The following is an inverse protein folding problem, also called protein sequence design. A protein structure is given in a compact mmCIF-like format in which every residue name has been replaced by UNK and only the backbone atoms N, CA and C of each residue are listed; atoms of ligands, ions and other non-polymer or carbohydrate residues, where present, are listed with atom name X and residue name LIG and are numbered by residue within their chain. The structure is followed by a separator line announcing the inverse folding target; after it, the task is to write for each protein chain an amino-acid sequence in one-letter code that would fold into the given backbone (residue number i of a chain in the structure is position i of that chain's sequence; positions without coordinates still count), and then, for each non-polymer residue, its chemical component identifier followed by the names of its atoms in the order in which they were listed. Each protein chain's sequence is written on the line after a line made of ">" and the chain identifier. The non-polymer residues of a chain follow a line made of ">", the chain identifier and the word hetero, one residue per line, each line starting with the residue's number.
data_IF_577966143962
#
_entry.id   IF_577966143962
#
_cell.length_a   1.000
_cell.length_b   1.000
_cell.length_c   1.000
_cell.angle_alpha   90.00
_cell.angle_beta   90.00
_cell.angle_gamma   90.00
#
_symmetry.space_group_name_H-M   'P 1'
#
loop_
_entity.id
_entity.type
_entity.pdbx_description
1 polymer ?
#
# COMPACT_ATOMS: atom_id res chain seq x y z
N UNK A 1 -21.87 21.40 -40.99
CA UNK A 1 -23.17 20.69 -40.59
C UNK A 1 -22.83 19.07 -41.07
N UNK A 2 -22.98 18.15 -40.43
CA UNK A 2 -24.09 17.18 -39.39
C UNK A 2 -23.07 18.09 -37.99
N UNK A 3 -23.57 18.29 -36.40
CA UNK A 3 -24.90 17.24 -35.41
C UNK A 3 -24.41 16.17 -35.31
N UNK A 4 -24.47 16.59 -33.45
CA UNK A 4 -25.04 15.41 -32.70
C UNK A 4 -23.89 14.27 -32.32
N UNK A 5 -22.89 14.81 -32.12
CA UNK A 5 -22.41 13.31 -30.72
C UNK A 5 -21.86 14.40 -29.58
N UNK A 6 -22.87 15.19 -28.63
CA UNK A 6 -23.02 15.79 -27.38
C UNK A 6 -24.63 14.87 -26.37
N UNK A 7 -23.73 13.42 -26.03
CA UNK A 7 -24.54 13.03 -24.69
C UNK A 7 -24.05 11.48 -24.63
N UNK A 8 -23.22 11.82 -23.81
CA UNK A 8 -22.45 10.57 -22.70
C UNK A 8 -22.09 11.22 -21.43
N UNK A 9 -22.66 12.30 -21.14
CA UNK A 9 -21.59 13.04 -20.18
C UNK A 9 -22.65 13.51 -18.71
N UNK A 10 -23.67 12.87 -18.92
CA UNK A 10 -25.11 13.22 -17.54
C UNK A 10 -25.23 11.64 -16.49
N UNK A 11 -24.59 10.77 -16.32
CA UNK A 11 -24.93 9.96 -15.91
C UNK A 11 -23.62 9.86 -14.38
N UNK A 12 -23.26 10.28 -13.85
CA UNK A 12 -22.38 10.27 -12.69
C UNK A 12 -23.69 10.47 -11.79
N UNK A 13 -23.40 8.96 -10.46
CA UNK A 13 -24.43 9.46 -10.02
C UNK A 13 -24.25 10.71 -8.78
N UNK A 14 -25.55 11.12 -8.62
CA UNK A 14 -25.58 12.23 -7.45
C UNK A 14 -25.28 11.71 -5.78
N UNK A 15 -24.33 11.87 -5.35
CA UNK A 15 -23.73 11.18 -4.19
C UNK A 15 -24.30 12.23 -3.18
N UNK A 16 -25.24 11.95 -2.18
CA UNK A 16 -26.11 12.23 -1.24
C UNK A 16 -24.68 13.07 -0.50
N UNK A 17 -25.01 14.02 0.19
CA UNK A 17 -24.12 14.67 1.37
C UNK A 17 -22.55 15.40 0.25
N UNK A 18 -23.15 16.57 -0.68
CA UNK A 18 -22.42 17.59 -0.09
C UNK A 18 -20.95 18.21 0.35
N UNK A 19 -20.21 17.44 0.24
CA UNK A 19 -18.61 17.47 0.26
C UNK A 19 -17.34 16.85 -0.95
N UNK A 20 -17.34 18.01 -1.57
CA UNK A 20 -16.35 17.69 -2.72
C UNK A 20 -14.72 16.85 -2.04
N UNK A 21 -14.79 15.94 -2.71
CA UNK A 21 -13.95 15.12 -2.69
C UNK A 21 -12.11 15.91 -2.94
N UNK A 22 -11.72 15.38 -1.69
CA UNK A 22 -10.52 16.42 -2.10
C UNK A 22 -8.99 15.03 -2.95
N UNK A 23 -8.84 15.75 -3.55
CA UNK A 23 -7.10 14.72 -4.57
C UNK A 23 -5.93 15.51 -4.11
N UNK A 24 -5.08 14.82 -4.28
CA UNK A 24 -3.59 15.86 -3.83
C UNK A 24 -3.13 15.54 -5.62
N UNK A 25 -2.32 16.37 -5.79
CA UNK A 25 -1.82 16.86 -6.76
C UNK A 25 -0.25 16.89 -6.55
N UNK A 26 0.67 16.25 -7.22
CA UNK A 26 2.29 16.53 -6.92
C UNK A 26 2.61 17.73 -7.31
N UNK A 27 3.19 18.90 -7.10
CA UNK A 27 4.07 19.53 -8.13
C UNK A 27 4.86 18.73 -9.57
N UNK A 28 4.31 18.91 -10.45
CA UNK A 28 4.93 18.67 -11.88
C UNK A 28 4.30 19.97 -12.72
N UNK A 29 5.27 20.11 -13.90
CA UNK A 29 4.55 20.72 -14.94
C UNK A 29 2.98 20.40 -15.49
N UNK A 30 3.12 19.04 -15.41
CA UNK A 30 0.98 18.21 -16.18
C UNK A 30 0.40 18.12 -14.69
N UNK A 31 0.82 19.23 -13.94
CA UNK A 31 -0.35 19.25 -12.38
C UNK A 31 -1.11 20.44 -12.70
N UNK A 32 -1.04 21.17 -13.37
CA UNK A 32 -1.45 22.68 -13.65
C UNK A 32 -3.35 22.48 -14.47
N UNK A 33 -2.96 21.37 -15.87
CA UNK A 33 -3.76 20.89 -16.63
C UNK A 33 -4.55 20.16 -16.07
N UNK A 34 -3.88 19.20 -15.44
CA UNK A 34 -4.59 18.01 -14.49
C UNK A 34 -5.99 18.67 -13.62
N UNK A 35 -5.40 19.41 -12.56
CA UNK A 35 -6.18 20.34 -11.50
C UNK A 35 -7.11 21.01 -12.50
N UNK A 36 -6.75 21.45 -13.54
CA UNK A 36 -8.20 22.30 -14.37
C UNK A 36 -9.27 21.65 -15.22
N UNK A 37 -8.43 20.55 -15.64
CA UNK A 37 -9.25 19.30 -15.98
C UNK A 37 -10.37 18.70 -15.03
N UNK A 38 -9.64 18.54 -14.07
CA UNK A 38 -10.31 17.70 -12.18
C UNK A 38 -11.72 18.76 -12.34
N UNK A 39 -10.82 19.77 -12.40
CA UNK A 39 -12.61 21.04 -11.55
C UNK A 39 -13.05 21.09 -12.51
N UNK A 40 -13.31 21.06 -13.63
CA UNK A 40 -14.05 21.64 -14.71
C UNK A 40 -15.56 20.06 -14.90
N UNK A 41 -14.80 18.74 -14.16
CA UNK A 41 -15.51 17.65 -14.25
C UNK A 41 -16.59 17.36 -13.26
N UNK A 42 -16.05 17.96 -12.23
CA UNK A 42 -16.98 18.13 -11.41
C UNK A 42 -16.44 18.60 -9.78
N UNK A 43 -16.97 18.21 -8.49
CA UNK A 43 -16.84 19.17 -7.07
C UNK A 43 -15.67 18.30 -6.91
N UNK A 44 -14.17 18.69 -7.12
CA UNK A 44 -12.96 18.52 -6.77
C UNK A 44 -12.10 18.99 -5.78
N UNK A 45 -12.01 19.01 -4.35
CA UNK A 45 -11.00 20.42 -4.34
C UNK A 45 -9.80 19.95 -4.04
N UNK A 46 -9.06 20.07 -5.63
CA UNK A 46 -7.49 19.72 -5.88
C UNK A 46 -6.43 20.49 -4.82
N UNK A 47 -5.36 19.72 -4.08
CA UNK A 47 -4.31 20.49 -3.30
C UNK A 47 -3.26 20.00 -3.51
N UNK A 48 -2.06 21.14 -4.37
CA UNK A 48 -1.03 20.73 -4.19
C UNK A 48 0.02 20.75 -3.26
N UNK A 49 0.73 19.54 -3.46
CA UNK A 49 1.94 19.12 -2.76
C UNK A 49 3.08 18.99 -3.16
N UNK A 50 4.32 19.31 -2.38
CA UNK A 50 5.63 19.22 -2.68
C UNK A 50 6.08 17.86 -2.78
N UNK A 51 6.08 17.17 -1.78
CA UNK A 51 6.31 15.66 -1.76
C UNK A 51 5.18 14.60 -1.55
N UNK A 52 5.45 13.69 -2.79
CA UNK A 52 3.61 12.94 -2.66
C UNK A 52 4.62 11.51 -3.17
N UNK A 53 4.40 10.21 -2.58
CA UNK A 53 5.06 8.85 -3.55
C UNK A 53 4.46 9.05 -5.03
N UNK A 54 3.22 9.42 -5.34
CA UNK A 54 2.43 9.40 -6.19
C UNK A 54 2.44 10.73 -7.00
N UNK A 55 1.70 10.50 -8.39
CA UNK A 55 1.62 12.03 -8.91
C UNK A 55 0.44 12.77 -8.68
N UNK A 56 -0.50 11.55 -8.15
CA UNK A 56 -2.06 12.45 -8.04
C UNK A 56 -2.42 11.28 -7.33
N UNK A 57 -3.37 11.95 -6.04
CA UNK A 57 -4.27 10.83 -5.23
C UNK A 57 -5.61 11.06 -5.63
N UNK A 58 -6.57 10.20 -5.55
CA UNK A 58 -8.05 10.69 -5.05
C UNK A 58 -7.83 10.24 -3.16
N UNK A 59 -8.12 11.15 -1.98
CA UNK A 59 -8.32 10.77 -0.45
C UNK A 59 -9.43 9.97 -0.56
N UNK A 60 -9.01 8.73 0.33
CA UNK A 60 -9.84 7.96 0.43
C UNK A 60 -11.04 9.11 1.38
N UNK A 61 -12.62 8.77 1.81
CA UNK A 61 -13.51 9.34 2.18
C UNK A 61 -14.32 8.12 2.39
N UNK A 62 -14.66 8.86 4.13
CA UNK A 62 -14.90 7.30 5.08
C UNK A 62 -16.68 6.64 4.24
N UNK A 63 -16.38 5.24 4.37
CA UNK A 63 -17.72 4.53 3.86
C UNK A 63 -17.95 4.83 2.41
N UNK A 64 -17.33 5.93 1.38
CA UNK A 64 -17.40 5.80 0.23
C UNK A 64 -16.65 5.39 -0.88
N UNK A 65 -15.25 6.24 -0.90
CA UNK A 65 -14.04 5.93 -1.61
C UNK A 65 -12.58 4.93 -0.77
N UNK A 66 -12.06 4.36 -1.46
CA UNK A 66 -10.60 4.57 -1.21
C UNK A 66 -9.59 4.83 -1.59
N UNK A 67 -8.82 5.31 -0.95
CA UNK A 67 -7.52 6.34 -1.75
C UNK A 67 -7.79 5.65 -2.92
N UNK A 68 -7.09 6.39 -4.03
CA UNK A 68 -6.61 6.08 -5.11
C UNK A 68 -5.73 6.54 -6.06
N UNK A 69 -4.45 5.97 -5.84
CA UNK A 69 -3.04 6.38 -6.58
C UNK A 69 -3.02 6.45 -8.05
N UNK A 70 -2.72 7.79 -8.74
CA UNK A 70 -2.15 7.84 -9.65
C UNK A 70 -0.64 8.17 -10.07
N UNK A 71 0.43 7.76 -10.95
CA UNK A 71 1.73 7.61 -11.09
C UNK A 71 1.23 8.48 -12.87
N UNK A 72 2.07 9.40 -13.43
CA UNK A 72 2.13 9.79 -14.54
C UNK A 72 3.55 9.09 -15.11
N UNK A 73 3.73 8.48 -16.33
CA UNK A 73 5.06 8.26 -16.87
C UNK A 73 5.54 9.54 -17.82
N UNK A 74 6.43 10.09 -18.24
CA UNK A 74 6.43 10.67 -19.27
C UNK A 74 7.96 11.16 -19.80
N UNK A 75 8.31 11.08 -21.33
CA UNK A 75 9.65 11.04 -21.98
C UNK A 75 10.42 12.53 -21.05
N UNK A 76 10.20 12.94 -19.92
CA UNK A 76 10.93 13.96 -19.42
C UNK A 76 12.13 13.74 -19.07
N UNK A 77 12.58 12.22 -18.85
CA UNK A 77 13.75 11.56 -18.35
C UNK A 77 14.31 10.66 -18.96
N UNK A 78 15.78 10.22 -19.03
CA UNK A 78 16.65 9.95 -19.51
C UNK A 78 16.34 8.38 -19.73
N UNK A 79 15.90 7.63 -18.94
CA UNK A 79 15.49 6.34 -18.06
C UNK A 79 14.40 6.32 -17.47
N UNK A 80 13.30 6.42 -18.28
CA UNK A 80 12.01 6.17 -18.20
C UNK A 80 12.01 5.21 -17.05
N UNK A 81 12.57 3.72 -18.00
CA UNK A 81 12.04 2.60 -17.37
C UNK A 81 12.61 2.11 -15.86
N UNK A 82 13.95 2.16 -15.72
CA UNK A 82 14.65 2.41 -14.76
C UNK A 82 13.99 3.43 -13.83
N UNK A 83 13.42 4.55 -13.89
CA UNK A 83 12.50 5.79 -12.73
C UNK A 83 11.50 5.53 -12.57
N UNK A 84 10.63 5.03 -13.46
CA UNK A 84 9.46 4.55 -13.44
C UNK A 84 9.55 2.66 -12.40
N UNK A 85 10.64 1.96 -12.42
CA UNK A 85 10.24 0.80 -12.07
C UNK A 85 10.47 1.10 -10.24
N UNK A 86 11.07 1.73 -10.34
CA UNK A 86 12.10 2.31 -8.88
C UNK A 86 10.91 3.28 -7.89
N UNK A 87 10.10 3.74 -9.25
CA UNK A 87 9.17 5.02 -8.27
C UNK A 87 7.87 3.78 -7.88
N UNK A 88 7.59 2.93 -8.64
CA UNK A 88 6.54 1.78 -8.66
C UNK A 88 6.89 1.19 -7.70
N UNK A 89 8.21 0.54 -7.25
CA UNK A 89 8.49 0.09 -6.32
C UNK A 89 8.04 0.41 -4.67
N UNK A 90 8.53 1.85 -4.88
CA UNK A 90 8.49 2.74 -3.71
C UNK A 90 6.60 3.41 -3.30
N UNK A 91 5.77 3.79 -4.29
CA UNK A 91 4.11 3.62 -4.54
C UNK A 91 3.62 1.97 -3.56
N UNK A 92 4.18 1.09 -4.32
CA UNK A 92 3.30 -0.24 -3.94
C UNK A 92 3.95 -0.71 -2.68
N UNK A 93 4.67 0.08 -1.59
CA UNK A 93 5.04 -0.17 -0.57
C UNK A 93 4.36 0.39 -0.05
N UNK A 94 3.52 2.11 0.14
CA UNK A 94 2.25 2.45 0.46
C UNK A 94 1.22 2.08 0.24
N UNK A 95 0.93 1.48 -0.88
CA UNK A 95 -0.18 1.58 -1.18
C UNK A 95 -0.62 0.21 -1.82
N UNK A 96 -1.55 -0.44 -1.62
CA UNK A 96 -1.91 -1.83 -1.89
C UNK A 96 -1.78 -2.73 -3.29
N UNK A 97 -2.11 -1.17 -4.83
CA UNK A 97 -2.61 -1.46 -5.98
C UNK A 97 -2.36 0.36 -6.48
N UNK A 98 -1.55 0.23 -7.38
CA UNK A 98 -0.77 1.60 -7.92
C UNK A 98 -1.56 1.63 -9.38
N UNK A 99 -2.33 3.08 -9.94
CA UNK A 99 -2.16 3.20 -11.50
C UNK A 99 -1.17 3.82 -11.94
N UNK A 100 -0.46 3.54 -13.00
CA UNK A 100 0.52 4.16 -13.87
C UNK A 100 -0.36 4.71 -15.38
N UNK A 101 -0.04 5.76 -15.43
CA UNK A 101 -0.73 6.06 -16.61
C UNK A 101 0.38 6.77 -17.99
N UNK A 102 0.70 6.39 -18.80
CA UNK A 102 1.96 6.73 -19.82
C UNK A 102 1.35 7.74 -20.69
N UNK A 103 1.66 9.01 -20.44
CA UNK A 103 1.29 10.62 -20.85
C UNK A 103 1.87 10.32 -22.43
N UNK A 104 1.15 10.60 -23.21
CA UNK A 104 1.83 10.60 -24.70
C UNK A 104 2.55 9.77 -25.21
N UNK A 105 1.81 8.31 -25.33
CA UNK A 105 3.02 7.18 -25.59
C UNK A 105 3.79 7.49 -26.79
N UNK A 106 3.13 8.46 -28.14
CA UNK A 106 3.68 8.56 -29.33
C UNK A 106 5.40 9.54 -28.90
N UNK A 107 5.31 10.38 -27.58
CA UNK A 107 6.72 10.55 -27.86
C UNK A 107 7.61 9.94 -26.75
N UNK A 108 7.23 8.82 -26.79
CA UNK A 108 8.38 7.75 -26.18
C UNK A 108 9.05 6.93 -27.76
N UNK A 109 10.38 6.41 -27.59
CA UNK A 109 10.75 4.90 -28.63
C UNK A 109 9.61 3.91 -28.41
N UNK A 110 9.48 3.29 -29.56
CA UNK A 110 8.86 2.16 -29.45
C UNK A 110 9.12 0.70 -28.48
N UNK A 111 10.61 1.56 -28.26
CA UNK A 111 11.12 -0.07 -27.37
C UNK A 111 10.88 0.54 -25.99
N UNK A 112 10.95 1.67 -25.71
CA UNK A 112 10.57 2.27 -24.06
C UNK A 112 9.45 2.09 -24.33
N UNK A 113 8.50 1.76 -25.14
CA UNK A 113 7.28 2.06 -24.46
C UNK A 113 6.59 0.36 -24.47
N UNK A 114 7.27 -0.72 -25.01
CA UNK A 114 7.06 -2.30 -24.91
C UNK A 114 7.96 -2.36 -23.57
N UNK A 115 9.08 -1.69 -23.19
CA UNK A 115 9.96 -2.38 -21.89
C UNK A 115 8.37 -1.86 -20.72
N UNK A 116 8.15 -0.72 -20.87
CA UNK A 116 7.32 -0.09 -19.90
C UNK A 116 6.03 -1.03 -19.83
N UNK A 117 5.38 -1.78 -21.01
CA UNK A 117 4.45 -2.36 -20.74
C UNK A 117 4.89 -3.52 -20.07
N UNK A 118 5.98 -3.83 -20.58
CA UNK A 118 6.67 -5.16 -19.82
C UNK A 118 6.69 -4.91 -18.56
N UNK A 119 6.80 -4.30 -18.10
CA UNK A 119 7.27 -4.10 -16.25
C UNK A 119 5.83 -4.85 -15.48
N UNK A 120 4.83 -4.94 -16.25
CA UNK A 120 3.73 -5.68 -15.45
C UNK A 120 3.82 -7.34 -15.27
N UNK A 121 5.01 -7.63 -16.04
CA UNK A 121 5.83 -9.33 -15.94
C UNK A 121 6.97 -9.56 -15.03
N UNK A 122 7.00 -8.22 -14.28
CA UNK A 122 8.02 -8.12 -12.97
C UNK A 122 7.24 -8.83 -11.16
N UNK A 123 7.96 -9.93 -11.20
CA UNK A 123 7.33 -10.76 -10.40
C UNK A 123 7.21 -9.64 -8.69
N UNK A 124 7.90 -8.35 -8.86
CA UNK A 124 7.74 -7.63 -7.80
C UNK A 124 6.24 -6.49 -7.73
N UNK A 125 5.98 -6.67 -9.30
CA UNK A 125 5.01 -5.55 -9.55
C UNK A 125 3.68 -6.06 -10.05
N UNK A 126 3.82 -7.25 -10.53
CA UNK A 126 2.48 -7.74 -11.56
C UNK A 126 1.43 -7.81 -11.00
N UNK A 127 1.06 -7.93 -9.70
CA UNK A 127 -0.24 -7.51 -9.18
C UNK A 127 -0.75 -6.39 -8.25
N UNK A 128 0.58 -5.81 -8.49
CA UNK A 128 0.19 -4.28 -7.70
C UNK A 128 0.67 -2.93 -8.28
N UNK A 129 0.38 -3.44 -10.03
CA UNK A 129 0.43 -1.82 -11.20
C UNK A 129 -0.30 -2.39 -11.87
N UNK A 130 -0.94 -1.16 -12.50
CA UNK A 130 -1.75 -0.86 -13.86
C UNK A 130 -1.01 -0.16 -14.58
N UNK A 131 -0.53 -0.48 -16.15
CA UNK A 131 -0.19 -0.16 -16.82
C UNK A 131 -0.83 0.84 -17.87
N UNK A 132 -1.77 1.84 -18.26
CA UNK A 132 -2.46 2.38 -18.82
C UNK A 132 -1.89 3.30 -19.69
N UNK A 133 -2.13 3.23 -21.25
CA UNK A 133 -1.62 5.00 -22.56
C UNK A 133 -2.73 5.59 -22.55
N UNK A 134 -2.40 6.90 -21.86
CA UNK A 134 -3.30 7.86 -22.75
C UNK A 134 -2.67 8.66 -23.40
N UNK A 135 -3.16 9.11 -24.42
CA UNK A 135 -3.06 9.82 -25.55
C UNK A 135 -3.18 11.64 -25.59
N UNK A 136 -3.64 11.84 -24.10
CA UNK A 136 -4.06 13.21 -23.62
C UNK A 136 -4.27 13.19 -22.46
N UNK A 137 -4.07 14.45 -21.67
CA UNK A 137 -4.02 14.73 -20.75
C UNK A 137 -5.75 14.14 -20.10
N UNK A 138 -7.15 14.94 -20.87
CA UNK A 138 -8.32 14.38 -21.38
C UNK A 138 -8.93 13.20 -20.84
N UNK A 139 -7.81 12.16 -21.74
CA UNK A 139 -8.24 10.81 -21.74
C UNK A 139 -7.73 9.82 -20.47
N UNK A 140 -6.76 10.72 -19.90
CA UNK A 140 -5.76 10.22 -18.14
C UNK A 140 -6.98 10.34 -17.41
N UNK A 141 -7.39 12.08 -17.54
CA UNK A 141 -8.47 12.03 -16.40
C UNK A 141 -10.16 11.40 -16.45
N UNK A 142 -10.08 10.90 -17.77
CA UNK A 142 -11.82 10.29 -18.20
C UNK A 142 -10.99 9.21 -17.61
N UNK A 143 -10.10 7.99 -17.88
CA UNK A 143 -9.76 6.64 -17.15
C UNK A 143 -9.77 7.05 -15.74
N UNK A 144 -9.07 8.16 -15.22
CA UNK A 144 -8.84 8.46 -13.74
C UNK A 144 -10.23 7.98 -12.89
N UNK A 145 -11.20 9.31 -13.32
CA UNK A 145 -12.41 9.17 -12.89
C UNK A 145 -13.17 8.11 -13.44
N UNK A 146 -12.92 7.02 -14.50
CA UNK A 146 -14.06 5.86 -14.73
C UNK A 146 -13.40 4.94 -13.67
N UNK A 147 -11.89 4.74 -13.01
CA UNK A 147 -11.42 3.68 -11.95
C UNK A 147 -11.93 4.30 -10.90
N UNK A 148 -12.34 5.58 -10.55
CA UNK A 148 -13.07 5.83 -9.31
C UNK A 148 -14.39 5.25 -9.02
N UNK A 149 -15.33 5.63 -10.34
CA UNK A 149 -16.79 5.45 -10.18
C UNK A 149 -17.10 4.16 -10.41
N UNK A 150 -15.61 2.90 -10.83
CA UNK A 150 -15.87 1.39 -10.63
C UNK A 150 -15.86 1.15 -9.18
N UNK A 151 -14.01 1.52 -8.52
CA UNK A 151 -14.37 1.27 -7.60
C UNK A 151 -14.96 2.06 -6.13
N UNK A 152 -15.90 2.76 -6.54
CA UNK A 152 -17.24 3.57 -5.72
C UNK A 152 -18.53 2.14 -5.85
N UNK A 153 -18.43 1.95 -6.43
CA UNK A 153 -19.39 0.94 -6.80
C UNK A 153 -19.57 -0.87 -6.66
N UNK A 154 -18.07 -0.83 -6.70
CA UNK A 154 -17.46 -2.16 -6.01
C UNK A 154 -17.13 -2.05 -4.07
N UNK A 155 -17.75 -0.75 -3.76
CA UNK A 155 -17.03 -0.35 -2.12
C UNK A 155 -18.87 -0.42 -1.35
N UNK A 156 -19.27 -0.10 -2.71
CA UNK A 156 -20.88 0.54 -2.42
C UNK A 156 -21.56 -0.92 -1.96
N UNK A 157 -21.23 -1.89 -3.20
CA UNK A 157 -21.93 -3.29 -3.11
C UNK A 157 -21.69 -3.81 -2.18
N UNK A 158 -20.01 -4.40 -1.91
CA UNK A 158 -19.52 -4.54 -0.76
C UNK A 158 -20.26 -4.07 0.59
N UNK A 159 -20.73 -3.09 0.67
CA UNK A 159 -21.29 -2.46 1.95
C UNK A 159 -22.46 -3.12 2.25
N UNK A 160 -23.30 -3.06 1.18
CA UNK A 160 -24.71 -3.52 0.74
C UNK A 160 -24.33 -5.16 1.28
N UNK A 161 -24.41 -6.02 0.26
CA UNK A 161 -23.42 -7.14 1.14
C UNK A 161 -23.67 -7.45 2.30
N UNK A 162 -22.38 -6.96 3.04
CA UNK A 162 -22.15 -6.79 4.29
C UNK A 162 -23.42 -6.51 4.99
N UNK A 163 -23.97 -5.33 4.68
CA UNK A 163 -25.44 -4.75 5.47
C UNK A 163 -26.30 -6.11 5.53
N UNK A 164 -26.64 -6.52 4.27
CA UNK A 164 -27.46 -8.00 3.92
C UNK A 164 -27.02 -8.78 5.07
N UNK A 165 -25.75 -9.23 4.97
CA UNK A 165 -25.61 -10.62 5.93
C UNK A 165 -25.39 -10.00 7.36
N UNK A 166 -25.24 -8.90 7.56
CA UNK A 166 -25.15 -8.18 9.07
C UNK A 166 -26.58 -8.18 9.34
N UNK A 167 -27.71 -7.85 8.57
CA UNK A 167 -28.95 -7.66 9.34
C UNK A 167 -29.44 -9.03 9.20
N UNK A 168 -29.74 -9.86 8.35
CA UNK A 168 -29.96 -11.54 8.77
C UNK A 168 -29.49 -12.21 10.36
N UNK A 169 -28.27 -11.70 10.54
CA UNK A 169 -27.90 -11.98 12.61
C UNK A 169 -28.37 -10.76 12.68
N UNK A 170 -28.76 -9.74 12.90
CA UNK A 170 -29.32 -9.00 13.73
C UNK A 170 -30.62 -9.17 14.07
N UNK A 171 -31.41 -9.87 13.09
CA UNK A 171 -32.91 -10.21 12.52
C UNK A 171 -33.15 -11.55 13.74
N UNK A 172 -32.07 -11.89 13.76
CA UNK A 172 -32.16 -13.75 14.61
C UNK A 172 -32.09 -12.93 15.78
N UNK A 173 -30.87 -11.85 16.24
CA UNK A 173 -30.56 -11.44 17.34
C UNK A 173 -31.64 -10.46 18.19
N UNK A 174 -32.52 -10.22 17.39
CA UNK A 174 -33.73 -9.25 18.10
C UNK A 174 -35.14 -10.56 17.63
N UNK A 175 -35.20 -11.34 17.11
CA UNK A 175 -36.36 -12.53 17.39
C UNK A 175 -35.84 -13.18 18.81
N UNK A 176 -34.79 -13.20 19.01
CA UNK A 176 -34.43 -14.33 20.26
C UNK A 176 -34.72 -13.28 21.56
N UNK A 177 -34.44 -12.36 21.08
CA UNK A 177 -34.72 -11.03 22.38
C UNK A 177 -35.94 -10.66 22.85
N UNK A 178 -37.00 -10.66 21.83
CA UNK A 178 -38.18 -10.06 21.54
C UNK A 178 -39.02 -11.37 20.85
N UNK A 179 -39.33 -12.15 21.15
CA UNK A 179 -39.97 -13.38 20.43
C UNK A 179 -41.31 -13.00 20.11
N UNK A 180 -42.19 -12.00 20.36
CA UNK A 180 -43.45 -11.41 20.52
C UNK A 180 -43.43 -10.63 18.72
N UNK A 181 -42.28 -10.44 17.83
CA UNK A 181 -42.03 -9.48 16.99
C UNK A 181 -41.74 -10.70 15.49
N UNK A 182 -42.63 -10.78 14.71
CA UNK A 182 -42.09 -11.44 13.23
C UNK A 182 -41.72 -10.71 12.52
N UNK A 183 -41.02 -11.97 11.81
CA UNK A 183 -39.76 -11.61 10.96
C UNK A 183 -39.54 -9.83 10.37
N UNK A 184 -40.77 -9.64 9.53
CA UNK A 184 -40.87 -8.61 8.79
C UNK A 184 -40.87 -7.31 9.64
N UNK A 185 -41.71 -7.47 11.04
CA UNK A 185 -41.71 -6.46 12.45
C UNK A 185 -40.01 -6.40 12.30
N UNK A 186 -39.03 -6.63 12.72
CA UNK A 186 -37.77 -6.71 12.98
C UNK A 186 -36.88 -6.33 11.90
N UNK A 187 -37.87 -6.77 10.66
CA UNK A 187 -37.40 -5.92 9.25
C UNK A 187 -37.41 -4.72 9.18
N UNK A 188 -38.84 -4.14 9.52
CA UNK A 188 -39.29 -2.72 9.41
C UNK A 188 -38.41 -2.14 10.54
N UNK A 189 -38.44 -2.95 11.78
CA UNK A 189 -37.63 -1.64 12.82
C UNK A 189 -35.92 -1.71 12.52
N UNK A 190 -35.57 -2.10 11.78
CA UNK A 190 -33.72 -2.40 11.25
C UNK A 190 -33.83 -1.67 10.76
N UNK A 191 -34.87 -1.53 9.50
CA UNK A 191 -34.89 -0.23 8.25
C UNK A 191 -35.16 1.38 8.90
N UNK A 192 -35.97 1.23 9.77
CA UNK A 192 -36.14 2.33 10.22
C UNK A 192 -35.14 3.01 10.91
N UNK A 193 -34.45 1.91 11.98
CA UNK A 193 -33.28 2.25 13.01
C UNK A 193 -32.18 2.06 12.60
N UNK A 194 -31.69 1.39 11.60
CA UNK A 194 -30.23 1.06 11.10
C UNK A 194 -30.13 2.14 9.85
N UNK A 195 -31.32 2.53 9.21
CA UNK A 195 -30.48 3.89 8.90
C UNK A 195 -30.30 4.61 9.33
N UNK A 196 -31.21 4.69 10.66
CA UNK A 196 -30.35 6.27 11.44
C UNK A 196 -29.35 6.06 12.49
N UNK A 197 -28.70 4.39 12.69
CA UNK A 197 -27.70 3.84 13.34
C UNK A 197 -26.54 4.34 12.25
N UNK A 198 -26.74 4.40 10.92
CA UNK A 198 -25.66 4.89 10.09
C UNK A 198 -25.47 6.09 10.11
N UNK A 199 -26.61 7.41 10.43
CA UNK A 199 -26.94 8.36 9.93
C UNK A 199 -26.22 9.25 11.45
N UNK A 200 -26.31 8.56 12.17
CA UNK A 200 -26.23 9.77 13.86
C UNK A 200 -25.25 9.62 14.31
N UNK A 201 -23.95 8.71 13.51
CA UNK A 201 -22.92 9.09 14.06
C UNK A 201 -22.10 10.36 13.48
N UNK A 202 -22.28 11.73 13.67
CA UNK A 202 -21.35 12.42 13.58
C UNK A 202 -22.35 14.12 12.86
N UNK A 203 -23.34 13.91 12.95
CA UNK A 203 -24.31 15.53 12.59
C UNK A 203 -25.52 15.68 13.56
N UNK A 204 -24.83 16.80 14.22
CA UNK A 204 -25.76 17.90 14.86
C UNK A 204 -26.88 17.70 16.05
N UNK A 205 -25.46 17.88 17.12
CA UNK A 205 -26.13 18.28 18.01
C UNK A 205 -26.20 19.63 18.67
N UNK A 206 -26.36 20.17 17.98
CA UNK A 206 -26.81 21.79 18.19
C UNK A 206 -28.01 22.51 17.80
N UNK A 207 -28.83 21.89 17.06
CA UNK A 207 -30.33 23.23 16.82
C UNK A 207 -31.06 22.01 17.27
N UNK A 208 -31.49 21.80 18.52
CA UNK A 208 -33.14 21.64 18.74
C UNK A 208 -33.36 21.60 20.75
N UNK A 209 -33.12 22.83 20.68
CA UNK A 209 -33.55 23.75 22.10
C UNK A 209 -34.70 24.42 21.83
N UNK A 210 -35.62 23.68 21.92
CA UNK A 210 -36.91 24.41 22.57
C UNK A 210 -38.22 23.24 22.72
N UNK A 211 -38.52 23.16 23.69
CA UNK A 211 -40.25 22.36 24.70
C UNK A 211 -39.91 20.80 24.10
N UNK A 212 -39.97 20.17 25.62
CA UNK A 212 -40.26 18.76 25.63
C UNK A 212 -41.20 18.48 26.53
N UNK A 213 -42.59 18.49 26.68
CA UNK A 213 -43.57 17.51 27.77
C UNK A 213 -42.65 16.48 28.28
N UNK A 214 -43.02 16.69 29.64
CA UNK A 214 -42.69 15.78 31.17
C UNK A 214 -42.91 14.18 30.37
N UNK A 215 -43.35 13.44 29.30
CA UNK A 215 -42.79 11.84 29.23
C UNK A 215 -41.41 11.79 28.65
N UNK A 216 -40.85 12.88 28.35
CA UNK A 216 -39.54 12.72 27.55
C UNK A 216 -38.16 12.57 28.49
N UNK A 217 -38.66 12.85 29.90
CA UNK A 217 -37.66 12.85 30.88
C UNK A 217 -37.77 11.68 31.42
N UNK A 218 -38.73 10.69 30.93
CA UNK A 218 -38.30 9.68 31.79
C UNK A 218 -37.52 8.37 30.32
N UNK A 219 -38.47 9.13 29.18
CA UNK A 219 -36.95 8.29 27.84
C UNK A 219 -35.83 8.57 28.08
N UNK A 220 -35.22 9.85 28.75
CA UNK A 220 -34.09 10.42 28.66
C UNK A 220 -33.62 9.55 29.67
N UNK A 221 -33.58 9.52 30.75
CA UNK A 221 -33.33 8.63 31.76
C UNK A 221 -33.14 7.58 31.44
N UNK A 222 -33.84 7.00 30.49
CA UNK A 222 -33.47 5.62 30.20
C UNK A 222 -32.46 5.36 29.05
N UNK A 223 -32.49 6.40 28.61
CA UNK A 223 -31.24 6.61 27.45
C UNK A 223 -29.79 6.83 28.10
N UNK A 224 -30.15 7.56 29.20
CA UNK A 224 -28.63 7.75 29.59
C UNK A 224 -28.77 7.02 30.43
N UNK A 225 -29.18 6.01 30.92
CA UNK A 225 -28.69 4.51 31.72
C UNK A 225 -28.19 3.86 30.98
N UNK A 226 -29.01 3.48 29.29
CA UNK A 226 -28.33 2.83 28.87
C UNK A 226 -26.52 3.25 27.91
N UNK A 227 -26.87 4.26 27.98
CA UNK A 227 -25.67 4.77 27.20
C UNK A 227 -24.10 5.02 28.59
N UNK A 228 -24.58 4.67 29.58
CA UNK A 228 -24.07 4.40 30.68
C UNK A 228 -23.00 2.95 30.98
N UNK A 229 -24.33 2.18 30.42
CA UNK A 229 -24.29 1.11 30.54
C UNK A 229 -23.00 0.63 29.46
N UNK A 230 -23.65 0.93 28.19
CA UNK A 230 -22.98 0.90 27.04
C UNK A 230 -21.22 1.10 27.58
N UNK A 231 -21.22 2.05 28.11
CA UNK A 231 -20.01 2.82 28.06
C UNK A 231 -19.51 1.95 29.00
N UNK A 232 -20.16 1.44 29.97
CA UNK A 232 -18.95 0.38 31.01
C UNK A 232 -18.74 -0.86 30.40
N UNK A 233 -19.41 -1.21 29.19
CA UNK A 233 -19.54 -2.87 28.88
C UNK A 233 -18.14 -2.27 27.87
N UNK A 234 -18.45 -1.29 27.11
CA UNK A 234 -17.38 -0.35 25.88
C UNK A 234 -15.77 -0.57 26.81
N UNK A 235 -15.69 -0.21 27.88
CA UNK A 235 -14.73 -0.02 28.37
C UNK A 235 -14.07 -1.27 29.34
N UNK A 236 -14.76 -1.94 29.41
CA UNK A 236 -14.66 -4.00 29.41
C UNK A 236 -14.03 -4.21 28.26
N UNK A 237 -14.87 -4.11 27.32
CA UNK A 237 -13.72 -4.75 25.72
C UNK A 237 -12.91 -4.60 25.73
N UNK A 238 -12.58 -3.18 25.80
CA UNK A 238 -11.15 -2.18 25.54
C UNK A 238 -10.12 -2.65 26.67
N UNK A 239 -10.47 -3.31 28.14
CA UNK A 239 -9.52 -4.14 28.90
C UNK A 239 -9.20 -5.47 28.43
N UNK A 240 -10.30 -6.13 28.01
CA UNK A 240 -9.82 -7.62 27.72
C UNK A 240 -9.16 -7.09 26.46
N UNK A 241 -9.39 -6.80 25.32
CA UNK A 241 -8.55 -6.43 24.04
C UNK A 241 -7.12 -6.27 24.17
N UNK A 242 -7.06 -5.01 25.08
CA UNK A 242 -5.57 -4.80 25.87
C UNK A 242 -5.13 -5.92 26.61
N UNK A 243 -5.55 -6.54 27.25
CA UNK A 243 -4.89 -7.53 28.13
C UNK A 243 -4.64 -8.80 26.80
N UNK A 244 -5.90 -8.92 25.87
CA UNK A 244 -4.88 -10.10 25.13
C UNK A 244 -4.31 -10.23 23.68
N UNK A 245 -4.03 -8.33 23.86
CA UNK A 245 -2.93 -7.69 23.29
C UNK A 245 -1.79 -8.32 23.93
N UNK A 246 -1.79 -7.35 25.39
CA UNK A 246 -0.61 -7.68 25.98
C UNK A 246 -0.12 -9.34 26.38
N UNK A 247 -0.40 -10.03 26.32
CA UNK A 247 -0.48 -11.64 26.30
C UNK A 247 -0.13 -12.06 24.96
N UNK A 248 -0.50 -11.86 23.70
CA UNK A 248 0.22 -12.04 22.55
C UNK A 248 1.18 -11.41 22.14
N UNK A 249 1.68 -10.11 22.84
CA UNK A 249 3.36 -9.50 22.50
C UNK A 249 3.86 -10.18 23.36
N UNK A 250 3.79 -11.07 24.75
CA UNK A 250 4.71 -11.59 25.10
C UNK A 250 4.84 -12.95 24.68
N UNK A 251 3.62 -13.63 24.27
CA UNK A 251 4.11 -15.00 23.74
C UNK A 251 5.05 -14.56 22.43
N UNK A 252 4.66 -13.56 21.89
CA UNK A 252 5.37 -12.92 20.47
C UNK A 252 6.99 -13.23 20.64
N UNK A 253 7.48 -12.65 21.67
CA UNK A 253 8.63 -11.92 22.34
C UNK A 253 9.05 -13.23 22.84
N UNK A 254 8.64 -14.19 23.52
CA UNK A 254 8.89 -15.70 23.53
C UNK A 254 9.40 -16.20 22.75
N UNK A 255 8.40 -16.36 21.68
CA UNK A 255 8.26 -16.72 20.13
C UNK A 255 9.95 -16.75 19.81
N UNK A 256 10.19 -15.27 19.40
CA UNK A 256 11.52 -14.77 19.13
C UNK A 256 12.40 -15.44 19.54
N UNK A 257 12.07 -14.81 21.05
CA UNK A 257 13.53 -15.75 21.91
C UNK A 257 13.91 -17.28 21.40
N UNK A 258 12.79 -18.25 21.43
CA UNK A 258 12.68 -19.20 21.32
C UNK A 258 13.75 -19.84 20.02
N UNK A 259 13.18 -18.94 18.89
CA UNK A 259 13.60 -19.27 17.28
C UNK A 259 15.17 -18.74 17.57
N UNK A 260 15.16 -17.25 17.87
CA UNK A 260 16.98 -17.15 18.20
C UNK A 260 17.62 -17.87 18.28
N UNK A 261 17.31 -18.67 19.35
CA UNK A 261 17.92 -19.78 20.07
C UNK A 261 18.21 -20.91 19.61
N UNK A 262 17.10 -21.36 18.91
CA UNK A 262 17.26 -22.85 17.60
C UNK A 262 18.12 -22.28 16.69
N UNK A 263 17.83 -21.19 16.17
CA UNK A 263 18.85 -20.73 15.19
C UNK A 263 20.61 -20.68 15.79
N UNK A 264 20.55 -19.88 17.03
CA UNK A 264 22.21 -19.58 17.28
C UNK A 264 22.29 -21.59 17.73
N UNK A 265 21.37 -22.25 18.50
CA UNK A 265 21.99 -23.91 18.87
C UNK A 265 22.39 -24.81 17.49
N UNK A 266 21.79 -24.11 16.27
CA UNK A 266 21.86 -24.83 14.79
C UNK A 266 23.36 -24.34 14.00
N UNK A 267 23.56 -23.35 14.10
CA UNK A 267 24.88 -22.78 14.38
C UNK A 267 26.18 -23.68 15.23
N UNK A 268 25.90 -23.28 15.86
CA UNK A 268 26.58 -24.02 16.90
C UNK A 268 26.74 -26.03 16.53
N UNK A 269 25.86 -26.43 16.72
CA UNK A 269 25.77 -27.65 16.01
C UNK A 269 26.87 -27.43 14.69
N UNK A 270 26.43 -27.06 13.71
CA UNK A 270 27.32 -26.95 12.59
C UNK A 270 29.18 -26.44 12.50
N UNK A 271 29.19 -25.51 12.92
CA UNK A 271 30.36 -25.34 13.93
C UNK A 271 31.06 -26.34 14.19
N UNK A 272 30.65 -27.00 15.38
CA UNK A 272 31.04 -28.18 15.78
C UNK A 272 31.06 -29.23 14.73
N UNK A 273 30.37 -29.46 14.25
CA UNK A 273 30.31 -30.57 13.00
C UNK A 273 31.92 -30.19 11.72
N UNK A 274 32.36 -29.04 11.78
CA UNK A 274 32.60 -28.51 10.77
C UNK A 274 34.71 -28.55 11.66
N UNK A 275 34.28 -28.39 13.07
CA UNK A 275 35.43 -28.96 13.61
C UNK A 275 35.51 -30.14 13.83
N UNK A 276 34.73 -31.09 14.20
CA UNK A 276 34.86 -32.15 13.94
C UNK A 276 35.48 -33.10 12.88
N UNK A 277 34.93 -32.29 11.66
CA UNK A 277 35.20 -32.92 10.23
C UNK A 277 36.77 -32.59 10.38
N UNK A 278 37.61 -31.39 10.92
CA UNK A 278 38.44 -30.84 10.40
C UNK A 278 39.75 -32.24 11.29
N UNK A 279 39.08 -32.14 12.60
CA UNK A 279 40.00 -33.31 13.16
C UNK A 279 40.13 -34.96 12.65
N UNK A 280 38.97 -35.09 12.08
CA UNK A 280 38.87 -36.59 11.74
C UNK A 280 40.22 -36.56 10.43
N UNK A 281 40.07 -35.18 9.49
CA UNK A 281 40.96 -34.88 8.64
C UNK A 281 42.15 -34.92 9.02
N UNK A 282 42.78 -34.17 10.06
CA UNK A 282 43.70 -34.23 10.67
C UNK A 282 44.37 -35.82 11.29
N UNK A 283 43.23 -36.46 12.34
CA UNK A 283 43.43 -37.85 12.37
C UNK A 283 44.11 -39.08 11.21
N UNK A 284 43.45 -38.90 10.11
CA UNK A 284 43.49 -39.80 9.19
C UNK A 284 44.68 -39.49 8.57
N UNK A 285 45.93 -38.68 8.21
CA UNK A 285 47.01 -38.57 7.62
C UNK A 285 47.93 -39.58 8.23
N UNK A 286 48.79 -39.82 7.12
CA UNK A 286 49.62 -41.17 7.24
C UNK A 286 51.07 -40.41 7.77
N UNK A 287 51.33 -39.58 8.04
CA UNK A 287 52.16 -38.76 8.43
C UNK A 287 51.74 -37.43 9.46
N UNK A 288 52.81 -37.11 10.65
CA UNK A 288 52.29 -35.97 11.56
C UNK A 288 52.97 -34.89 10.62
N UNK A 289 53.47 -34.71 9.72
CA UNK A 289 54.27 -33.64 8.96
C UNK A 289 52.42 -33.16 8.00
N UNK A 290 52.07 -33.85 7.27
CA UNK A 290 50.75 -33.63 6.76
C UNK A 290 49.73 -32.97 7.45
N UNK A 291 49.61 -34.16 8.71
CA UNK A 291 48.46 -33.96 9.70
C UNK A 291 48.85 -32.03 9.94
N UNK A 292 49.96 -31.69 10.31
CA UNK A 292 50.43 -30.29 10.43
C UNK A 292 50.40 -29.47 9.79
N UNK A 293 50.26 -30.11 8.34
CA UNK A 293 49.98 -28.75 7.07
C UNK A 293 48.39 -28.09 6.91
N UNK A 294 47.60 -29.44 7.03
CA UNK A 294 46.67 -29.51 6.97
C UNK A 294 45.77 -28.56 7.86
N UNK A 295 46.28 -28.59 9.36
CA UNK A 295 45.77 -27.94 10.56
C UNK A 295 46.43 -26.28 10.23
N UNK A 296 47.65 -26.31 9.58
CA UNK A 296 48.12 -24.76 9.33
C UNK A 296 47.23 -24.18 8.41
N UNK A 297 46.84 -24.48 6.82
CA UNK A 297 46.34 -24.18 5.98
C UNK A 297 44.63 -23.75 6.97
N UNK A 298 44.16 -24.96 7.17
CA UNK A 298 42.68 -24.34 7.86
C UNK A 298 42.54 -23.47 9.10
N UNK A 299 43.43 -23.41 9.50
CA UNK A 299 43.28 -22.49 10.90
C UNK A 299 43.20 -21.00 10.12
N UNK A 300 42.75 -20.13 11.24
CA UNK A 300 42.06 -18.49 10.91
C UNK A 300 43.60 -18.06 11.59
N UNK A 301 44.43 -18.41 12.24
CA UNK A 301 45.16 -18.12 12.92
C UNK A 301 46.23 -17.95 12.15
N UNK A 302 46.77 -18.42 11.19
CA UNK A 302 47.54 -18.80 10.31
C UNK A 302 47.29 -17.96 8.70
N UNK A 303 46.10 -18.06 8.34
CA UNK A 303 46.16 -16.78 7.66
C UNK A 303 46.58 -16.02 7.49
N UNK A 304 47.95 -15.67 6.75
CA UNK A 304 48.38 -14.62 6.52
C UNK A 304 48.03 -13.61 5.97
N UNK A 305 47.74 -12.40 6.84
CA UNK A 305 46.66 -11.42 6.03
C UNK A 305 47.65 -10.46 5.25
N UNK A 306 47.44 -10.89 3.73
CA UNK A 306 47.99 -10.27 2.91
C UNK A 306 47.30 -9.04 2.60
N UNK A 307 47.75 -7.86 3.38
CA UNK A 307 47.79 -6.41 3.18
C UNK A 307 48.39 -6.24 1.72
N UNK A 308 47.59 -6.11 1.03
CA UNK A 308 47.38 -5.09 -0.20
C UNK A 308 48.21 -4.19 0.31
N UNK A 309 49.51 -3.69 -0.27
CA UNK A 309 49.81 -2.40 0.10
C UNK A 309 49.95 -2.16 -1.57
N UNK A 310 49.52 -1.64 -2.09
CA UNK A 310 49.37 -0.81 -3.40
C UNK A 310 50.52 -0.25 -4.00
N UNK A 311 51.67 -0.55 -4.45
CA UNK A 311 53.02 0.14 -4.29
C UNK A 311 52.58 0.63 -5.61
N UNK A 312 51.63 1.01 -5.77
CA UNK A 312 51.58 2.37 -6.89
C UNK A 312 51.62 3.44 -6.20
N UNK A 313 52.64 4.08 -6.82
CA UNK A 313 53.26 5.31 -6.77
C UNK A 313 52.13 6.62 -7.36
N UNK A 314 51.43 7.32 -6.67
CA UNK A 314 50.41 8.36 -6.94
C UNK A 314 51.08 8.87 -7.77
N UNK A 315 51.17 8.89 -9.27
CA UNK A 315 51.90 9.43 -10.57
C UNK A 315 52.46 9.25 -10.75
N UNK A 316 52.21 7.01 -11.24
CA UNK A 316 53.57 7.19 -12.21
C UNK A 316 52.55 7.54 -13.74
N UNK A 317 53.65 6.87 -14.67
CA UNK A 317 53.32 8.07 -16.28
C UNK A 317 52.22 6.61 -16.89
N UNK A 318 52.33 5.51 -16.48
CA UNK A 318 51.63 4.31 -16.88
C UNK A 318 49.95 4.34 -15.78
N UNK A 319 49.96 4.68 -14.92
CA UNK A 319 48.61 5.31 -14.54
C UNK A 319 47.77 6.17 -14.95
N UNK A 320 48.55 7.37 -15.70
CA UNK A 320 48.13 8.18 -16.57
C UNK A 320 47.68 7.42 -18.45
N UNK A 321 48.63 5.93 -18.69
CA UNK A 321 48.54 5.59 -19.97
C UNK A 321 47.21 4.42 -20.06
N UNK A 322 47.08 3.73 -18.60
CA UNK A 322 45.80 3.34 -18.32
C UNK A 322 44.35 3.83 -18.04
N UNK A 323 44.27 4.93 -17.79
CA UNK A 323 43.27 6.01 -17.21
C UNK A 323 42.66 6.44 -18.93
N UNK A 324 43.87 6.60 -20.12
CA UNK A 324 43.34 6.86 -21.62
C UNK A 324 43.02 5.79 -22.09
N UNK A 325 43.60 4.65 -21.62
CA UNK A 325 43.03 3.17 -22.56
C UNK A 325 41.42 3.03 -21.82
N UNK A 326 41.54 3.00 -20.55
CA UNK A 326 40.12 2.73 -20.19
C UNK A 326 39.05 3.60 -20.68
N UNK A 327 39.49 5.06 -20.75
CA UNK A 327 38.69 5.72 -21.75
C UNK A 327 38.35 5.49 -22.62
N UNK A 328 39.26 5.00 -23.73
CA UNK A 328 39.05 4.60 -25.09
C UNK A 328 38.10 3.00 -25.50
N UNK A 329 37.84 2.62 -23.82
CA UNK A 329 37.23 1.06 -24.53
C UNK A 329 35.39 1.21 -24.06
N UNK A 330 34.87 2.81 -24.85
CA UNK A 330 33.87 2.51 -24.87
C UNK A 330 33.90 1.55 -26.64
N UNK A 331 33.94 0.55 -26.82
CA UNK A 331 33.60 -0.39 -27.61
C UNK A 331 32.06 -0.78 -27.70
N UNK A 332 31.08 -0.10 -28.62
CA UNK A 332 30.09 -0.37 -28.82
C UNK A 332 29.18 0.20 -29.53
N UNK A 333 30.00 1.48 -30.24
CA UNK A 333 29.75 1.70 -31.69
C UNK A 333 30.21 0.71 -32.76
N UNK A 334 28.89 0.18 -33.49
CA UNK A 334 29.20 -0.60 -34.77
C UNK A 334 27.96 -1.54 -34.96
N UNK A 335 26.99 -1.40 -35.03
CA UNK A 335 25.89 -1.64 -36.29
C UNK A 335 25.31 0.22 -36.87
N UNK A 336 25.85 -0.58 -38.21
CA UNK A 336 25.32 0.93 -39.25
C UNK A 336 23.82 1.14 -38.84
#
# INVERSE_FOLDING_TARGET
>A
MPRKVTRILSRYPHDDDGLAQVVLVKKSPNAAEVMSFLSSCGPFTCKQVDKCPVDLMFCAQARTFPAIPFMFITSATSDVVAVTKERARHATTLFPFVHAIILFPSALSPRTFRELQSLHLNQDLSDKIQIVPASSIETAVHFMLSVRSKQSFQAQERTAEFYARSKSHTVRILQSNMPFLHEDECEMLLDVFGRHICQVQWSNLKDRRRQVPLPVFMCQRRVNQRIMHDLALRNRVMEETESKKAKNYEVSLRAAHTATERIKAKKRRELKALDDGVEVLILNQPSSIEAMNIARMLSPRFAEIIAYTPDIAKNSADDVRLKGLLDRDRVGSYYR
#
